data_IF_733213728282
#
_entry.id   IF_733213728282
#
_cell.length_a   1.000
_cell.length_b   1.000
_cell.length_c   1.000
_cell.angle_alpha   90.00
_cell.angle_beta   90.00
_cell.angle_gamma   90.00
#
_symmetry.space_group_name_H-M   'P 1'
#
loop_
_entity.id
_entity.type
_entity.pdbx_description
1 polymer ?
#
# COMPACT_ATOMS: atom_id res chain seq x y z
N UNK A 1 -3.28 25.01 -2.10
CA UNK A 1 -4.89 24.20 -1.44
C UNK A 1 -4.58 23.13 -0.76
N UNK A 2 -5.46 23.13 0.57
CA UNK A 2 -5.01 22.33 1.64
C UNK A 2 -4.74 20.81 1.53
N UNK A 3 -3.59 20.15 1.57
CA UNK A 3 -3.79 18.83 1.75
C UNK A 3 -4.91 18.84 3.17
N UNK A 4 -5.99 17.75 3.22
CA UNK A 4 -6.95 17.50 3.94
C UNK A 4 -5.68 16.66 5.26
N UNK A 5 -5.61 17.10 6.22
CA UNK A 5 -4.63 16.68 7.08
C UNK A 5 -5.79 15.46 7.37
N UNK A 6 -5.12 14.12 7.66
CA UNK A 6 -6.05 12.71 8.00
C UNK A 6 -6.12 13.17 9.31
N UNK A 7 -7.36 13.79 10.08
CA UNK A 7 -8.10 13.89 11.55
C UNK A 7 -7.49 12.79 12.03
N UNK A 8 -6.54 12.23 12.49
CA UNK A 8 -6.43 11.04 13.18
C UNK A 8 -6.23 10.82 14.88
N UNK A 9 -7.01 10.44 15.73
CA UNK A 9 -7.03 10.58 17.51
C UNK A 9 -6.34 9.73 18.03
N UNK A 10 -6.26 8.17 16.85
CA UNK A 10 -5.63 7.21 17.32
C UNK A 10 -5.13 6.56 16.53
N UNK A 11 -3.55 6.21 16.75
CA UNK A 11 -2.79 5.59 15.85
C UNK A 11 -2.15 4.52 16.49
N UNK A 12 -2.66 2.85 15.71
CA UNK A 12 -2.19 1.92 16.17
C UNK A 12 -0.48 1.69 15.29
N UNK A 13 0.25 1.05 16.05
CA UNK A 13 1.46 0.38 15.67
C UNK A 13 2.44 -0.61 16.34
N UNK A 14 3.26 -1.11 15.73
CA UNK A 14 3.98 -2.32 16.36
C UNK A 14 5.83 -2.15 16.91
N UNK A 15 5.92 -1.82 17.81
CA UNK A 15 6.80 -1.76 18.47
C UNK A 15 8.17 -2.92 18.69
N UNK A 16 7.01 -4.11 18.96
CA UNK A 16 7.84 -5.43 19.50
C UNK A 16 8.09 -5.94 18.37
N UNK A 17 8.20 -5.43 16.89
CA UNK A 17 8.51 -6.34 15.77
C UNK A 17 9.96 -5.23 15.70
N UNK A 18 9.26 -3.88 15.44
CA UNK A 18 10.72 -2.88 15.36
C UNK A 18 10.52 -1.55 16.21
N UNK A 19 11.73 -1.52 16.76
CA UNK A 19 11.76 -0.16 17.73
C UNK A 19 11.25 1.35 16.58
N UNK A 20 11.87 1.31 15.41
CA UNK A 20 11.74 2.59 14.91
C UNK A 20 9.94 2.33 14.32
N UNK A 21 9.34 1.76 14.74
CA UNK A 21 7.86 1.74 14.32
C UNK A 21 6.93 2.74 14.88
N UNK A 22 7.10 2.80 16.65
CA UNK A 22 7.13 4.08 17.37
C UNK A 22 7.20 5.49 17.22
N UNK A 23 8.91 5.34 16.52
CA UNK A 23 9.33 6.58 16.05
C UNK A 23 8.31 7.44 14.66
N UNK A 24 8.54 6.33 13.71
CA UNK A 24 7.67 6.62 12.58
C UNK A 24 6.11 7.01 12.75
N UNK A 25 5.58 6.65 13.65
CA UNK A 25 4.01 6.60 13.84
C UNK A 25 3.97 7.95 14.69
N UNK A 26 5.02 8.30 15.19
CA UNK A 26 5.16 9.55 16.19
C UNK A 26 5.42 10.89 14.89
N UNK A 27 5.49 10.83 13.55
CA UNK A 27 5.92 11.81 12.64
C UNK A 27 4.42 12.15 11.70
N UNK A 28 3.64 11.23 12.48
CA UNK A 28 2.19 11.38 11.80
C UNK A 28 1.41 12.33 12.41
N UNK A 29 1.14 12.48 13.66
CA UNK A 29 0.82 13.85 14.79
C UNK A 29 1.49 13.48 15.87
N UNK A 30 1.16 15.13 16.31
CA UNK A 30 1.87 14.46 17.91
C UNK A 30 0.98 14.63 19.29
N UNK A 31 -0.40 14.85 18.78
CA UNK A 31 -1.58 15.05 19.39
C UNK A 31 -2.26 13.49 19.51
N UNK A 32 -2.32 13.08 18.46
CA UNK A 32 -3.26 11.54 18.38
C UNK A 32 -2.16 10.68 19.32
N UNK A 33 -3.36 9.58 20.16
CA UNK A 33 -2.50 8.16 20.89
C UNK A 33 -2.32 7.33 20.13
N UNK A 34 -1.12 7.21 20.52
CA UNK A 34 -0.36 5.89 19.93
C UNK A 34 -0.49 4.79 20.68
N UNK A 35 -0.95 3.75 20.11
CA UNK A 35 -1.09 2.36 20.43
C UNK A 35 -0.35 1.02 20.25
N UNK A 36 0.24 0.65 21.27
CA UNK A 36 1.22 -0.53 20.73
C UNK A 36 0.29 -1.63 20.52
N UNK A 37 0.64 -2.56 19.51
CA UNK A 37 0.34 -3.76 19.33
C UNK A 37 1.21 -4.86 19.24
N UNK A 38 1.18 -6.51 19.56
CA UNK A 38 2.03 -7.00 19.66
C UNK A 38 2.62 -7.97 18.13
N UNK A 39 1.62 -7.47 17.47
CA UNK A 39 1.99 -7.88 15.75
C UNK A 39 1.39 -7.50 14.81
N UNK A 40 2.07 -6.98 13.68
CA UNK A 40 1.54 -5.88 12.59
C UNK A 40 -0.19 -6.37 11.76
N UNK A 41 -0.38 -8.00 12.40
CA UNK A 41 -1.82 -8.54 12.05
C UNK A 41 -2.66 -8.10 13.32
N UNK A 42 -2.42 -7.65 14.49
CA UNK A 42 -3.01 -7.00 15.64
C UNK A 42 -3.09 -5.33 15.31
N UNK A 43 -1.96 -5.23 14.66
CA UNK A 43 -2.00 -3.54 14.61
C UNK A 43 -2.96 -3.29 13.33
N UNK A 44 -3.41 -4.20 12.59
CA UNK A 44 -3.88 -4.17 11.48
C UNK A 44 -5.84 -4.12 11.74
N UNK A 45 -5.96 -5.43 12.41
CA UNK A 45 -7.63 -5.99 12.50
C UNK A 45 -7.45 -4.29 13.69
N UNK A 46 -6.81 -3.95 14.46
CA UNK A 46 -7.04 -3.18 15.67
C UNK A 46 -7.93 -1.56 14.57
N UNK A 47 -7.93 -1.50 13.40
CA UNK A 47 -8.14 -0.56 12.63
C UNK A 47 -9.19 -1.16 12.07
N UNK A 48 -9.09 -2.08 11.37
CA UNK A 48 -10.57 -3.21 10.81
C UNK A 48 -11.77 -3.25 11.82
N UNK A 49 -11.10 -3.34 13.05
CA UNK A 49 -11.92 -3.43 14.67
C UNK A 49 -13.11 -1.96 14.73
N UNK A 50 -12.08 -0.74 14.16
CA UNK A 50 -12.17 0.43 14.52
C UNK A 50 -11.70 1.00 15.68
N UNK A 51 -11.17 0.36 16.45
CA UNK A 51 -10.06 0.72 17.86
C UNK A 51 -9.32 1.87 17.88
N UNK A 52 -8.99 1.73 16.45
CA UNK A 52 -7.87 2.84 16.11
C UNK A 52 -8.42 3.71 14.68
N UNK A 53 -8.07 4.66 14.28
CA UNK A 53 -8.33 5.42 12.98
C UNK A 53 -7.34 5.27 11.95
N UNK A 54 -6.03 4.60 12.11
CA UNK A 54 -5.22 4.48 11.28
C UNK A 54 -4.32 3.30 11.68
N UNK A 55 -3.86 2.95 10.94
CA UNK A 55 -2.54 1.82 11.45
C UNK A 55 -1.08 2.31 10.67
N UNK A 56 0.21 2.73 11.11
CA UNK A 56 1.81 2.51 10.52
C UNK A 56 1.83 1.00 10.47
N UNK A 57 2.73 0.32 9.50
CA UNK A 57 2.97 -0.43 9.20
C UNK A 57 4.27 -0.15 7.77
N UNK A 58 5.39 -0.92 8.33
CA UNK A 58 6.95 -0.73 7.37
C UNK A 58 6.32 -1.79 6.21
N UNK A 59 6.49 -1.50 5.23
CA UNK A 59 6.11 -2.42 3.76
C UNK A 59 7.01 -2.12 2.79
N UNK A 60 8.65 -1.95 3.42
CA UNK A 60 9.65 -1.90 2.51
C UNK A 60 10.91 -1.01 2.69
N UNK A 61 11.96 -1.54 2.98
CA UNK A 61 13.20 -1.18 3.50
C UNK A 61 14.38 -1.26 2.48
N UNK A 62 15.38 -0.29 2.65
CA UNK A 62 16.12 0.07 1.48
C UNK A 62 17.48 -1.09 1.44
N UNK A 63 17.48 -1.82 2.65
CA UNK A 63 18.81 -2.85 2.68
C UNK A 63 18.27 -4.05 2.41
N UNK A 64 17.27 -4.47 3.24
CA UNK A 64 16.24 -5.88 3.78
C UNK A 64 15.32 -5.75 2.22
N UNK A 65 15.09 -4.61 1.57
CA UNK A 65 13.82 -4.63 1.00
C UNK A 65 12.44 -4.64 1.59
N UNK A 66 11.41 -5.75 1.33
CA UNK A 66 10.07 -5.78 0.96
C UNK A 66 9.76 -6.30 2.32
N UNK A 67 9.05 -5.75 3.28
CA UNK A 67 8.25 -6.64 4.59
C UNK A 67 6.88 -7.39 4.47
N UNK A 68 7.45 -8.65 3.85
CA UNK A 68 6.45 -9.26 3.26
C UNK A 68 5.61 -9.79 3.88
N UNK A 69 4.87 -10.03 5.36
CA UNK A 69 4.62 -10.23 6.13
C UNK A 69 3.39 -9.01 5.90
N UNK A 70 3.54 -7.48 5.88
CA UNK A 70 2.49 -6.78 5.99
C UNK A 70 2.12 -6.59 4.09
N UNK A 71 2.69 -7.00 3.41
CA UNK A 71 2.58 -7.08 2.15
C UNK A 71 1.15 -8.42 1.60
N UNK A 72 1.64 -9.20 2.51
CA UNK A 72 0.41 -10.09 2.95
C UNK A 72 -0.88 -9.95 2.96
N UNK A 73 -0.87 -8.44 4.07
CA UNK A 73 -1.19 -7.48 5.05
C UNK A 73 -2.43 -6.58 3.73
N UNK A 74 -1.68 -6.68 2.62
CA UNK A 74 -2.18 -6.10 1.66
C UNK A 74 -3.27 -6.34 1.00
N UNK A 75 -2.80 -7.55 0.61
CA UNK A 75 -3.38 -8.61 -0.31
C UNK A 75 -4.68 -8.97 0.23
N UNK A 76 -4.64 -9.43 1.58
CA UNK A 76 -5.59 -9.98 2.63
C UNK A 76 -6.85 -9.50 2.69
N UNK A 77 -6.14 -8.23 3.49
CA UNK A 77 -7.24 -7.00 4.13
C UNK A 77 -8.06 -6.16 3.28
N UNK A 78 -8.69 -5.13 4.31
CA UNK A 78 -10.06 -4.53 4.01
C UNK A 78 -9.30 -3.19 3.75
N UNK A 79 -8.11 -2.65 4.45
CA UNK A 79 -7.70 -1.23 4.67
C UNK A 79 -7.25 -0.91 2.98
N UNK A 80 -7.12 0.40 3.39
CA UNK A 80 -6.75 1.35 2.21
C UNK A 80 -5.38 2.21 2.33
N UNK A 81 -4.31 1.98 1.52
CA UNK A 81 -3.28 3.17 2.27
C UNK A 81 -3.65 4.34 1.80
N UNK A 82 -3.59 5.08 2.75
CA UNK A 82 -3.91 6.44 2.29
C UNK A 82 -2.24 7.63 2.45
N UNK A 83 -1.61 7.44 3.29
CA UNK A 83 -0.39 8.04 2.61
C UNK A 83 1.02 7.19 3.00
N UNK A 84 2.03 7.21 2.10
CA UNK A 84 3.30 6.90 2.20
C UNK A 84 4.59 7.48 2.64
N UNK A 85 5.18 7.55 3.42
CA UNK A 85 6.26 8.20 4.21
C UNK A 85 7.74 7.43 4.60
N UNK A 86 8.90 8.01 3.98
CA UNK A 86 10.07 7.42 4.45
C UNK A 86 10.82 8.22 5.97
N UNK A 87 10.98 7.04 6.71
CA UNK A 87 11.71 7.12 7.55
C UNK A 87 13.19 6.69 7.82
N UNK A 88 14.06 7.31 8.06
CA UNK A 88 15.27 7.36 7.91
C UNK A 88 15.70 7.50 9.53
N UNK A 89 16.59 6.42 10.04
CA UNK A 89 17.37 6.24 11.22
C UNK A 89 18.65 6.25 11.28
N UNK A 90 19.31 6.81 9.77
CA UNK A 90 20.66 6.85 9.80
C UNK A 90 21.78 5.32 8.98
N UNK A 91 20.70 4.45 9.47
CA UNK A 91 21.17 3.14 8.48
C UNK A 91 20.68 2.81 7.76
N UNK A 92 19.29 3.09 7.72
CA UNK A 92 18.23 2.27 6.62
C UNK A 92 17.10 3.13 6.53
N UNK A 93 17.16 3.30 5.40
CA UNK A 93 15.38 4.40 4.50
C UNK A 93 14.24 2.98 4.76
N UNK A 94 12.95 2.92 5.70
CA UNK A 94 11.79 1.87 5.81
C UNK A 94 10.79 3.14 5.18
N UNK A 95 10.22 2.89 3.97
CA UNK A 95 9.08 2.70 3.85
C UNK A 95 7.56 2.61 4.54
N UNK A 96 7.33 3.42 4.84
CA UNK A 96 5.67 3.06 5.93
C UNK A 96 4.59 3.13 4.98
N UNK A 97 3.32 2.52 5.51
CA UNK A 97 2.16 2.59 4.78
C UNK A 97 1.01 3.21 5.70
N UNK A 98 0.31 3.92 5.91
CA UNK A 98 -0.77 4.96 6.67
C UNK A 98 -1.94 3.89 6.49
N UNK A 99 -2.51 3.20 7.05
CA UNK A 99 -3.39 2.75 6.19
C UNK A 99 -4.70 2.50 7.23
N UNK A 100 -6.34 3.14 6.58
CA UNK A 100 -7.50 3.08 7.04
C UNK A 100 -8.56 2.90 6.52
N UNK A 101 -9.79 2.39 7.26
CA UNK A 101 -10.66 1.76 6.69
C UNK A 101 -11.55 3.21 5.43
N UNK A 102 -11.06 3.83 5.31
CA UNK A 102 -11.47 5.01 4.56
C UNK A 102 -10.58 5.27 3.57
N UNK A 103 -10.67 5.03 2.70
CA UNK A 103 -10.04 5.44 1.69
C UNK A 103 -9.40 6.44 1.48
N UNK A 104 -8.53 7.31 0.94
CA UNK A 104 -7.98 8.78 0.55
C UNK A 104 -9.12 8.60 -0.66
N UNK A 105 -10.38 9.72 -0.55
CA UNK A 105 -10.96 10.23 -1.56
C UNK A 105 -10.49 11.19 -2.50
N UNK A 106 -9.35 11.66 -1.80
CA UNK A 106 -8.41 13.00 -2.81
C UNK A 106 -7.92 12.45 -4.05
N UNK A 107 -8.13 13.25 -5.05
CA UNK A 107 -7.25 13.30 -6.22
C UNK A 107 -6.25 14.27 -6.31
N UNK A 108 -5.03 13.58 -6.13
CA UNK A 108 -3.54 14.26 -5.80
C UNK A 108 -3.04 15.18 -7.25
N UNK A 109 -4.05 14.48 -8.15
CA UNK A 109 -3.66 14.65 -9.78
C UNK A 109 -2.07 14.02 -9.83
N UNK A 110 -0.98 14.93 -10.76
CA UNK A 110 -0.11 14.24 -11.77
C UNK A 110 1.40 14.02 -10.10
N UNK A 111 0.71 14.58 -9.04
CA UNK A 111 1.47 14.39 -7.82
C UNK A 111 1.48 12.87 -6.90
N UNK A 112 0.36 12.35 -7.79
CA UNK A 112 0.21 10.81 -6.95
C UNK A 112 0.27 9.92 -7.23
N UNK A 113 0.43 8.91 -6.39
CA UNK A 113 1.04 7.67 -6.99
C UNK A 113 -0.25 6.65 -6.18
N UNK A 114 -0.44 5.32 -6.74
CA UNK A 114 -1.10 4.32 -6.22
C UNK A 114 -0.60 2.70 -6.07
N UNK A 115 -1.25 2.12 -5.45
CA UNK A 115 -0.63 0.77 -5.58
C UNK A 115 -2.00 -0.17 -5.31
N UNK A 116 -1.49 -1.46 -6.69
CA UNK A 116 -2.54 -2.19 -6.74
C UNK A 116 -2.23 -3.51 -6.79
N UNK A 117 -2.64 -4.76 -6.19
CA UNK A 117 -2.33 -5.79 -6.33
C UNK A 117 -3.40 -6.37 -7.55
N UNK A 118 -2.82 -7.68 -8.35
CA UNK A 118 -4.02 -8.46 -9.46
C UNK A 118 -2.94 -10.11 -9.46
N UNK A 119 -3.63 -10.96 -9.48
CA UNK A 119 -3.28 -11.96 -10.29
C UNK A 119 -3.53 -12.55 -11.39
N UNK A 120 -2.90 -13.43 -12.02
CA UNK A 120 -3.06 -13.74 -13.49
C UNK A 120 -2.72 -15.12 -13.89
N UNK A 121 -3.40 -15.69 -15.08
CA UNK A 121 -3.33 -17.08 -14.81
C UNK A 121 -1.75 -17.53 -15.36
N UNK A 122 -1.01 -18.61 -14.72
CA UNK A 122 0.33 -18.82 -15.10
C UNK A 122 0.47 -19.59 -16.46
N UNK A 123 0.52 -18.52 -17.71
CA UNK A 123 0.38 -18.75 -18.73
C UNK A 123 1.52 -18.04 -19.63
N UNK A 124 1.93 -18.63 -20.66
CA UNK A 124 2.54 -17.50 -21.56
C UNK A 124 2.40 -16.43 -21.51
N UNK A 125 2.51 -15.06 -21.48
CA UNK A 125 2.27 -13.80 -22.05
C UNK A 125 1.25 -12.73 -21.01
N UNK A 126 0.81 -13.44 -20.22
CA UNK A 126 -0.21 -13.04 -19.45
C UNK A 126 0.14 -11.87 -18.47
N UNK A 127 1.24 -12.21 -17.87
CA UNK A 127 2.17 -11.06 -17.04
C UNK A 127 2.25 -10.18 -17.72
N UNK A 128 2.92 -10.40 -19.13
CA UNK A 128 3.22 -9.29 -19.81
C UNK A 128 2.08 -8.08 -21.17
N UNK A 129 0.68 -9.01 -20.86
CA UNK A 129 -0.53 -8.27 -21.20
C UNK A 129 -0.50 -7.41 -19.42
N UNK A 130 -0.57 -7.87 -18.80
CA UNK A 130 -1.48 -6.99 -17.71
C UNK A 130 -0.10 -5.76 -17.26
N UNK A 131 1.54 -5.91 -17.34
CA UNK A 131 2.36 -5.27 -17.16
C UNK A 131 2.02 -3.98 -18.88
N UNK A 132 1.56 -4.48 -19.77
CA UNK A 132 1.24 -3.38 -21.22
C UNK A 132 -0.12 -2.91 -21.00
N UNK A 133 -1.32 -3.23 -20.34
CA UNK A 133 -2.14 -2.52 -19.63
C UNK A 133 -2.03 -1.54 -19.09
N UNK A 134 -0.92 -1.47 -17.99
CA UNK A 134 -0.67 -0.27 -17.10
C UNK A 134 0.60 0.58 -17.95
N UNK A 135 1.88 -0.09 -18.71
CA UNK A 135 2.31 1.14 -19.42
C UNK A 135 1.93 1.67 -20.53
N UNK A 136 0.40 1.02 -21.52
CA UNK A 136 0.40 1.28 -22.94
C UNK A 136 -0.56 2.99 -22.89
N UNK A 137 -1.07 2.79 -21.33
CA UNK A 137 -2.20 4.37 -20.55
C UNK A 137 -0.58 5.08 -20.23
N UNK A 138 0.51 5.21 -20.40
CA UNK A 138 1.43 6.20 -19.93
C UNK A 138 1.75 5.56 -18.27
N UNK A 139 1.48 5.14 -17.80
CA UNK A 139 1.70 5.01 -16.11
C UNK A 139 3.04 4.38 -15.89
N UNK A 140 4.42 5.08 -15.22
CA UNK A 140 5.09 4.32 -15.08
C UNK A 140 5.29 3.41 -13.94
N UNK A 141 5.74 1.89 -14.02
CA UNK A 141 5.60 1.19 -12.79
C UNK A 141 7.15 1.18 -11.99
N UNK A 142 6.82 2.56 -10.76
CA UNK A 142 7.77 1.91 -9.75
C UNK A 142 8.45 0.91 -9.50
N UNK A 143 7.58 0.22 -8.91
CA UNK A 143 8.37 -0.89 -8.55
C UNK A 143 6.99 -1.95 -8.60
N UNK A 144 7.88 -3.66 -8.86
CA UNK A 144 6.53 -4.44 -9.32
C UNK A 144 7.72 -5.46 -8.55
N UNK A 145 6.83 -6.22 -7.52
CA UNK A 145 7.08 -7.46 -6.80
C UNK A 145 6.10 -8.39 -6.96
N UNK A 146 6.33 -9.69 -6.35
CA UNK A 146 6.05 -10.90 -6.75
C UNK A 146 5.68 -11.90 -5.35
N UNK A 147 4.51 -12.15 -4.54
CA UNK A 147 4.37 -13.38 -3.55
C UNK A 147 3.78 -14.28 -3.91
N UNK A 148 3.94 -15.95 -3.41
CA UNK A 148 3.26 -17.24 -3.71
C UNK A 148 1.71 -16.73 -3.01
N UNK A 149 1.25 -17.49 -3.56
CA UNK A 149 0.08 -17.81 -3.06
C UNK A 149 0.33 -18.74 -1.81
N UNK A 150 -0.76 -18.35 -1.05
CA UNK A 150 -0.49 -19.68 0.15
C UNK A 150 -1.68 -20.79 0.10
N UNK A 151 -2.37 -20.72 -0.65
CA UNK A 151 -3.27 -21.48 -0.96
C UNK A 151 -3.48 -22.08 -2.35
N UNK A 152 -2.71 -21.78 -2.98
CA UNK A 152 -2.67 -22.14 -4.54
C UNK A 152 -1.07 -22.84 -4.94
N UNK A 153 -0.81 -24.12 -5.21
CA UNK A 153 0.75 -24.44 -5.80
C UNK A 153 0.92 -24.11 -7.27
N UNK A 154 1.98 -23.01 -7.34
CA UNK A 154 2.12 -22.31 -8.08
C UNK A 154 1.83 -20.83 -8.35
N UNK A 155 0.36 -20.62 -7.74
CA UNK A 155 0.09 -19.25 -7.93
C UNK A 155 0.43 -17.86 -6.99
N UNK A 156 0.82 -16.87 -7.63
CA UNK A 156 1.18 -15.73 -7.11
C UNK A 156 0.09 -14.96 -7.46
N UNK A 157 0.43 -13.68 -6.69
CA UNK A 157 0.14 -12.45 -6.70
C UNK A 157 1.24 -11.54 -6.89
N UNK A 158 1.05 -10.11 -7.63
CA UNK A 158 2.08 -9.33 -8.08
C UNK A 158 1.34 -7.94 -7.34
N UNK A 159 2.18 -6.93 -6.61
CA UNK A 159 2.20 -5.95 -5.93
C UNK A 159 2.86 -4.55 -7.15
N UNK A 160 1.75 -4.14 -7.33
CA UNK A 160 2.60 -2.82 -8.12
C UNK A 160 2.80 -1.39 -8.20
N UNK A 161 3.48 -0.66 -7.51
CA UNK A 161 3.20 0.92 -7.53
C UNK A 161 3.35 1.78 -8.40
N UNK A 162 2.61 2.07 -9.12
CA UNK A 162 2.29 2.96 -10.08
C UNK A 162 2.64 4.80 -9.73
N UNK A 163 3.31 5.56 -10.85
CA UNK A 163 2.99 7.10 -10.46
C UNK A 163 1.79 7.50 -11.72
N UNK A 164 1.38 8.89 -11.26
CA UNK A 164 0.41 9.40 -11.40
C UNK A 164 -1.45 8.88 -10.79
N UNK A 165 -2.41 9.50 -11.60
CA UNK A 165 -3.91 9.43 -11.08
C UNK A 165 -4.66 8.71 -11.52
N UNK A 166 -4.78 7.19 -10.92
CA UNK A 166 -5.60 6.75 -11.03
C UNK A 166 -7.35 6.99 -11.09
N UNK A 167 -7.66 8.23 -11.06
CA UNK A 167 -8.80 9.00 -10.99
C UNK A 167 -9.28 9.90 -12.52
N UNK A 168 -8.12 9.68 -13.01
CA UNK A 168 -7.63 10.41 -14.48
C UNK A 168 -7.94 9.33 -15.15
N UNK A 169 -8.53 10.10 -16.63
CA UNK A 169 -9.63 9.49 -17.66
C UNK A 169 -9.15 8.06 -18.45
N UNK A 170 -7.38 8.28 -18.05
CA UNK A 170 -6.77 6.91 -18.79
C UNK A 170 -6.33 6.30 -17.75
N UNK A 171 -6.54 7.03 -16.09
CA UNK A 171 -5.92 5.99 -15.12
C UNK A 171 -7.58 4.94 -15.00
N UNK A 172 -8.59 5.38 -15.54
CA UNK A 172 -9.91 4.43 -15.18
C UNK A 172 -10.01 3.42 -16.67
N UNK A 173 -9.11 4.12 -17.86
CA UNK A 173 -8.98 3.06 -18.53
C UNK A 173 -8.32 1.86 -18.37
N UNK A 174 -7.07 2.38 -17.54
CA UNK A 174 -5.71 1.50 -17.79
C UNK A 174 -6.48 0.55 -16.56
N UNK A 175 -6.86 0.61 -15.16
CA UNK A 175 -7.16 -0.23 -14.51
C UNK A 175 -8.80 -0.92 -15.43
N UNK A 176 -9.58 -0.53 -15.76
CA UNK A 176 -10.62 -1.63 -16.69
C UNK A 176 -9.96 -2.71 -17.79
N UNK A 177 -8.71 -2.42 -18.38
CA UNK A 177 -8.16 -3.12 -19.18
C UNK A 177 -6.79 -4.08 -18.76
N UNK A 178 -6.68 -2.97 -17.32
CA UNK A 178 -5.74 -4.30 -16.52
C UNK A 178 -6.98 -5.14 -16.34
N UNK A 179 -8.09 -4.99 -15.19
CA UNK A 179 -8.93 -5.98 -14.82
C UNK A 179 -9.34 -7.23 -15.82
N UNK A 180 -9.75 -6.96 -17.59
CA UNK A 180 -9.80 -7.68 -18.22
C UNK A 180 -8.84 -8.65 -18.42
N UNK A 181 -7.30 -8.41 -18.12
CA UNK A 181 -6.49 -9.74 -18.16
C UNK A 181 -6.16 -10.09 -16.64
N UNK A 182 -6.43 -9.67 -16.12
CA UNK A 182 -6.15 -10.23 -14.60
C UNK A 182 -7.12 -11.49 -13.80
N UNK A 183 -6.89 -11.94 -13.52
CA UNK A 183 -7.82 -13.20 -12.78
C UNK A 183 -8.67 -12.38 -11.43
N UNK A 184 -7.54 -11.77 -10.47
CA UNK A 184 -8.25 -10.96 -9.59
C UNK A 184 -7.49 -9.49 -9.81
N UNK A 185 -7.98 -8.35 -9.32
CA UNK A 185 -7.61 -6.83 -9.32
C UNK A 185 -8.05 -6.40 -7.64
N UNK A 186 -7.25 -5.95 -7.35
CA UNK A 186 -7.58 -5.11 -6.46
C UNK A 186 -6.77 -3.61 -5.65
N UNK A 187 -7.42 -2.58 -5.75
CA UNK A 187 -6.72 -1.27 -5.49
C UNK A 187 -6.83 -1.58 -4.04
N UNK A 188 -5.32 -1.25 -3.69
CA UNK A 188 -4.88 -1.48 -2.35
C UNK A 188 -5.06 0.45 -1.82
N UNK A 189 -4.49 1.60 -2.41
CA UNK A 189 -4.77 2.63 -2.29
C UNK A 189 -4.08 3.78 -3.08
N UNK A 190 -4.79 4.84 -3.24
CA UNK A 190 -3.98 6.52 -3.39
C UNK A 190 -3.30 7.27 -2.35
N UNK A 191 -2.10 7.60 -2.47
CA UNK A 191 -1.44 8.58 -1.74
C UNK A 191 -0.05 9.79 -2.61
N UNK A 192 -0.23 11.00 -1.84
CA UNK A 192 0.75 11.69 -2.47
C UNK A 192 2.15 11.38 -3.04
N UNK A 193 2.86 11.52 -4.06
CA UNK A 193 4.19 11.11 -4.18
C UNK A 193 5.28 11.69 -3.51
N UNK A 194 4.77 12.72 -2.31
CA UNK A 194 5.99 13.46 -1.70
C UNK A 194 5.45 13.70 0.09
#
# INVERSE_FOLDING_TARGET
MGTSELKTDRIAYCAGMDPEDYKAAGTLSSDASKIDYQSYDKTYEAVEAGECDVCVLPFERSRSGEVSHVMDLFYKGSLSIVKVFKWDNGTEVTRYAVLSKKGNGSAFGDESRFMIIFTVKNMQGTLVKAINAISSHGFNIRFLHTRPLQYEEWGYYFYVECDGDDQSEEGRKMLADLNAVCETLKFVGRYPSK
#
